data_IF_284211629613
#
_entry.id   IF_284211629613
#
_cell.length_a   1.000
_cell.length_b   1.000
_cell.length_c   1.000
_cell.angle_alpha   90.00
_cell.angle_beta   90.00
_cell.angle_gamma   90.00
#
_symmetry.space_group_name_H-M   'P 1'
#
loop_
_entity.id
_entity.type
_entity.pdbx_description
1 polymer ?
#
# COMPACT_ATOMS: atom_id res chain seq x y z
N UNK A 1 -21.51 8.47 3.99
CA UNK A 1 -21.04 9.18 5.46
C UNK A 1 -19.66 9.00 5.38
N UNK A 2 -19.38 9.93 5.62
CA UNK A 2 -17.21 10.85 5.20
C UNK A 2 -16.59 10.10 5.97
N UNK A 3 -15.77 8.98 6.03
CA UNK A 3 -14.98 8.17 6.90
C UNK A 3 -13.96 8.97 7.15
N UNK A 4 -14.05 9.63 7.87
CA UNK A 4 -12.54 10.15 9.12
C UNK A 4 -12.76 9.39 10.53
N UNK A 5 -11.87 8.54 10.13
CA UNK A 5 -11.93 8.00 11.57
C UNK A 5 -10.19 7.39 12.33
N UNK A 6 -9.25 8.00 11.33
CA UNK A 6 -7.80 8.20 11.79
C UNK A 6 -6.91 9.32 12.23
N UNK A 7 -6.15 9.59 13.26
CA UNK A 7 -5.36 10.17 13.67
C UNK A 7 -4.46 10.49 12.37
N UNK A 8 -4.95 11.72 12.12
CA UNK A 8 -3.92 12.66 11.24
C UNK A 8 -2.80 13.62 11.63
N UNK A 9 -2.26 13.32 13.11
CA UNK A 9 -1.12 14.28 13.49
C UNK A 9 0.19 13.80 12.40
N UNK A 10 0.34 14.88 12.03
CA UNK A 10 1.82 14.36 11.55
C UNK A 10 1.83 13.38 10.09
N UNK A 11 0.34 13.65 9.22
CA UNK A 11 0.32 12.84 7.94
C UNK A 11 0.80 13.88 7.17
N UNK A 12 1.38 13.33 6.11
CA UNK A 12 1.62 14.47 4.60
C UNK A 12 0.98 13.80 3.98
N UNK A 13 -0.17 13.18 4.44
CA UNK A 13 -1.06 12.46 3.56
C UNK A 13 -2.47 13.19 3.20
N UNK A 14 -3.35 13.05 2.14
CA UNK A 14 -4.91 12.93 2.11
C UNK A 14 -5.60 12.94 3.61
N UNK A 15 -6.47 13.84 3.90
CA UNK A 15 -7.15 13.54 5.27
C UNK A 15 -8.33 12.79 5.22
N UNK A 16 -8.70 12.60 4.58
CA UNK A 16 -9.51 11.33 3.92
C UNK A 16 -9.25 9.70 3.32
N UNK A 17 -9.75 8.83 4.07
CA UNK A 17 -9.15 7.96 3.00
C UNK A 17 -10.68 7.64 2.22
N UNK A 18 -10.45 7.71 0.77
CA UNK A 18 -11.59 7.68 0.15
C UNK A 18 -11.04 6.60 -1.12
N UNK A 19 -11.97 5.85 -1.39
CA UNK A 19 -11.74 5.38 -2.72
C UNK A 19 -12.50 6.02 -3.72
N UNK A 20 -11.12 6.01 -4.62
CA UNK A 20 -10.78 6.84 -5.99
C UNK A 20 -12.12 7.43 -6.72
N UNK A 21 -12.60 8.65 -6.42
CA UNK A 21 -14.00 9.02 -6.58
C UNK A 21 -14.11 10.67 -7.09
N UNK A 22 -14.80 11.26 -7.89
CA UNK A 22 -14.22 12.49 -8.70
C UNK A 22 -14.43 13.47 -7.12
N UNK A 23 -14.61 13.34 -6.24
CA UNK A 23 -14.79 14.13 -5.21
C UNK A 23 -13.53 14.05 -4.28
N UNK A 24 -12.74 13.40 -4.61
CA UNK A 24 -11.19 12.91 -3.86
C UNK A 24 -10.04 12.28 -4.63
N UNK A 25 -10.07 12.69 -5.67
CA UNK A 25 -8.64 12.65 -6.67
C UNK A 25 -7.97 13.80 -6.15
N UNK A 26 -7.27 13.13 -5.34
CA UNK A 26 -6.45 13.32 -4.18
C UNK A 26 -6.31 15.08 -3.75
N UNK A 27 -6.02 15.58 -2.33
CA UNK A 27 -5.89 17.03 -2.24
C UNK A 27 -4.80 17.36 -2.64
N UNK A 28 -4.09 16.91 -3.41
CA UNK A 28 -2.94 17.08 -4.34
C UNK A 28 -3.32 17.65 -5.34
N UNK A 29 -4.67 17.26 -6.08
CA UNK A 29 -4.90 17.95 -7.80
C UNK A 29 -5.69 19.16 -7.42
N UNK A 30 -4.59 20.27 -7.18
CA UNK A 30 -4.84 21.74 -7.16
C UNK A 30 -4.28 22.00 -8.71
N UNK A 31 -5.32 23.10 -9.50
CA UNK A 31 -4.53 23.72 -10.66
C UNK A 31 -3.26 23.94 -10.53
N UNK A 32 -2.43 24.56 -9.33
CA UNK A 32 -1.12 25.09 -9.17
C UNK A 32 -0.45 23.78 -9.13
N UNK A 33 -0.92 22.20 -8.54
CA UNK A 33 -0.19 21.15 -8.50
C UNK A 33 -0.31 20.25 -9.12
N UNK A 34 -1.18 20.29 -10.16
CA UNK A 34 -1.50 19.68 -11.83
C UNK A 34 -0.15 20.58 -12.59
N UNK A 35 -0.02 21.33 -12.22
CA UNK A 35 1.23 22.21 -13.22
C UNK A 35 2.68 22.11 -12.67
N UNK A 36 2.70 21.56 -11.52
CA UNK A 36 4.14 21.28 -11.10
C UNK A 36 4.39 19.95 -11.45
N UNK A 37 3.34 18.82 -11.44
CA UNK A 37 3.29 17.30 -11.65
C UNK A 37 2.60 17.15 -12.94
N UNK A 38 3.76 17.44 -14.38
CA UNK A 38 3.49 17.37 -15.21
C UNK A 38 3.66 16.10 -16.51
N UNK A 39 4.34 15.13 -15.96
CA UNK A 39 4.30 13.96 -16.39
C UNK A 39 3.69 12.70 -15.16
N UNK A 40 3.47 11.61 -15.94
CA UNK A 40 3.07 9.94 -15.33
C UNK A 40 3.78 9.88 -14.51
N UNK A 41 5.23 10.14 -14.49
CA UNK A 41 6.74 9.73 -13.85
C UNK A 41 5.99 10.24 -12.31
N UNK A 42 5.71 11.56 -12.06
CA UNK A 42 5.70 12.02 -10.77
C UNK A 42 4.46 11.86 -10.06
N UNK A 43 3.39 10.47 -10.07
CA UNK A 43 2.43 10.58 -9.17
C UNK A 43 2.72 8.97 -9.40
N UNK A 44 2.34 8.09 -8.03
CA UNK A 44 2.22 6.29 -7.80
C UNK A 44 0.82 6.24 -7.23
N UNK A 45 -0.22 4.92 -7.65
CA UNK A 45 -0.85 4.73 -6.85
C UNK A 45 -0.66 4.14 -5.86
N UNK A 46 -1.17 4.42 -4.44
CA UNK A 46 -0.90 4.15 -3.23
C UNK A 46 -1.48 2.60 -2.77
N UNK A 47 -1.20 1.84 -2.90
CA UNK A 47 -1.71 0.38 -2.82
C UNK A 47 -2.67 0.26 -1.66
N UNK A 48 -2.63 1.12 -0.62
CA UNK A 48 -4.03 0.72 0.21
C UNK A 48 -5.43 0.88 -0.03
N UNK A 49 -5.22 2.17 -0.72
CA UNK A 49 -6.68 3.06 -1.18
C UNK A 49 -6.77 3.10 -2.69
N UNK A 50 -5.71 3.05 -3.34
CA UNK A 50 -5.59 3.47 -4.75
C UNK A 50 -5.24 5.03 -4.89
N UNK A 51 -5.17 5.90 -3.77
CA UNK A 51 -5.20 7.50 -4.11
C UNK A 51 -4.14 7.64 -4.84
N UNK A 52 -4.01 8.55 -5.45
CA UNK A 52 -2.76 9.20 -6.62
C UNK A 52 -2.13 9.86 -5.87
N UNK A 53 -0.61 9.40 -5.43
CA UNK A 53 0.27 9.92 -4.69
C UNK A 53 1.32 10.61 -5.01
N UNK A 54 2.14 11.97 -4.75
CA UNK A 54 3.21 12.51 -5.42
C UNK A 54 4.19 11.73 -5.23
N UNK A 55 4.92 11.17 -6.32
CA UNK A 55 6.12 9.76 -6.18
C UNK A 55 7.34 10.22 -5.18
N UNK A 56 7.75 11.17 -4.98
CA UNK A 56 8.23 11.83 -4.18
C UNK A 56 8.43 12.11 -2.57
N UNK A 57 6.71 11.89 -2.36
CA UNK A 57 6.40 11.17 -1.28
C UNK A 57 6.88 9.88 -0.72
N UNK A 58 7.17 8.59 -1.87
CA UNK A 58 7.79 7.97 -1.50
C UNK A 58 9.01 7.19 -1.11
N UNK A 59 9.23 6.81 0.17
CA UNK A 59 10.66 6.23 -0.09
C UNK A 59 11.50 5.72 -1.08
N UNK A 60 12.65 5.68 -1.12
CA UNK A 60 13.58 4.55 -1.84
C UNK A 60 12.91 2.90 -1.75
N UNK A 61 12.26 2.47 -0.91
CA UNK A 61 12.02 1.22 -0.36
C UNK A 61 10.40 0.90 -0.96
N UNK A 62 9.82 1.98 -0.64
CA UNK A 62 8.48 2.37 -1.53
C UNK A 62 8.28 2.09 -2.92
N UNK A 63 9.48 3.32 -3.46
CA UNK A 63 9.91 2.75 -5.23
C UNK A 63 9.78 1.40 -5.72
N UNK A 64 10.30 0.90 -5.04
CA UNK A 64 10.49 -0.69 -5.31
C UNK A 64 9.47 -1.42 -5.27
N UNK A 65 8.49 -1.12 -4.51
CA UNK A 65 7.26 -2.02 -4.50
C UNK A 65 6.17 -1.12 -5.26
N UNK A 66 6.29 0.03 -5.72
CA UNK A 66 5.54 0.64 -6.79
C UNK A 66 6.31 -0.03 -8.29
N UNK A 67 7.23 -0.76 -8.55
CA UNK A 67 7.75 -1.27 -10.08
C UNK A 67 7.23 -2.51 -9.70
N UNK A 68 7.11 -3.21 -9.08
CA UNK A 68 6.44 -4.35 -8.44
C UNK A 68 5.04 -4.66 -8.62
N UNK A 69 4.61 -3.49 -8.25
CA UNK A 69 2.16 -3.43 -8.58
C UNK A 69 2.70 -3.21 -9.78
N UNK A 70 3.20 -1.99 -10.49
CA UNK A 70 3.11 -1.75 -11.71
C UNK A 70 3.02 -2.96 -12.81
N UNK A 71 4.13 -3.68 -12.70
CA UNK A 71 4.41 -5.04 -13.49
C UNK A 71 3.64 -5.99 -13.39
N UNK A 72 2.41 -6.15 -11.98
CA UNK A 72 1.69 -7.14 -11.69
C UNK A 72 0.39 -7.05 -11.84
N UNK A 73 0.07 -5.45 -11.79
CA UNK A 73 -1.27 -5.18 -11.72
C UNK A 73 -1.20 -4.15 -13.21
N UNK A 74 -0.92 -4.00 -14.18
CA UNK A 74 -1.10 -3.73 -15.26
C UNK A 74 -2.20 -2.63 -15.26
N UNK A 75 -3.30 -3.23 -15.69
CA UNK A 75 -4.88 -2.59 -15.23
C UNK A 75 -5.09 -1.55 -14.11
N UNK A 76 -3.87 -1.62 -12.65
CA UNK A 76 -3.92 -0.21 -11.86
C UNK A 76 -3.18 0.52 -12.94
N UNK A 77 -1.87 0.38 -13.08
CA UNK A 77 -1.15 0.61 -13.87
C UNK A 77 -1.61 2.13 -14.85
N UNK A 78 -2.57 1.46 -15.71
CA UNK A 78 -3.65 2.30 -16.74
C UNK A 78 -4.23 3.56 -16.13
N UNK A 79 -4.34 3.45 -15.24
CA UNK A 79 -5.17 4.47 -14.15
C UNK A 79 -3.90 5.72 -14.41
N UNK A 80 -2.98 5.42 -13.77
CA UNK A 80 -1.76 6.67 -14.06
C UNK A 80 -1.23 6.99 -15.82
N UNK A 81 -1.18 5.70 -16.33
CA UNK A 81 -0.75 6.24 -17.69
C UNK A 81 -1.94 6.90 -18.54
N UNK A 82 -2.72 6.95 -18.22
CA UNK A 82 -4.00 7.54 -19.18
C UNK A 82 -4.69 8.42 -18.23
N UNK A 83 -3.68 9.16 -17.53
CA UNK A 83 -4.67 9.73 -17.07
C UNK A 83 -6.14 10.01 -16.15
N UNK A 84 -6.63 8.50 -16.04
CA UNK A 84 -7.94 8.32 -15.76
C UNK A 84 -8.16 8.91 -14.51
N UNK A 85 -7.37 9.71 -13.59
CA UNK A 85 -7.62 10.10 -12.44
C UNK A 85 -7.87 11.81 -12.84
N UNK A 86 -7.82 12.16 -13.86
CA UNK A 86 -8.02 13.24 -14.17
C UNK A 86 -9.63 13.34 -14.99
N UNK A 87 -10.39 12.28 -15.30
CA UNK A 87 -11.46 11.92 -16.09
C UNK A 87 -12.42 12.15 -15.38
N UNK A 88 -13.39 12.54 -14.98
CA UNK A 88 -14.29 12.71 -14.28
C UNK A 88 -15.30 12.03 -14.57
N UNK A 89 -15.96 11.30 -16.25
CA UNK A 89 -16.55 10.18 -16.28
C UNK A 89 -16.05 8.93 -15.85
N UNK A 90 -14.77 8.82 -15.43
CA UNK A 90 -14.30 7.66 -14.89
C UNK A 90 -14.40 7.54 -13.50
N UNK A 91 -14.16 8.71 -13.03
CA UNK A 91 -14.36 8.65 -10.98
C UNK A 91 -15.51 8.93 -10.88
N UNK A 92 -16.94 9.11 -11.84
CA UNK A 92 -18.21 9.27 -11.35
C UNK A 92 -18.79 7.71 -11.38
N UNK A 93 -17.79 6.92 -11.72
CA UNK A 93 -18.37 5.46 -11.80
C UNK A 93 -17.89 4.91 -10.72
N UNK A 94 -18.77 4.54 -9.60
CA UNK A 94 -18.38 3.55 -8.78
C UNK A 94 -17.87 2.69 -8.67
N UNK A 95 -17.50 1.95 -10.05
CA UNK A 95 -17.28 0.24 -10.12
C UNK A 95 -15.70 0.58 -11.21
N UNK A 96 -15.34 1.92 -11.63
CA UNK A 96 -14.37 2.34 -12.37
C UNK A 96 -13.16 1.65 -11.56
N UNK A 97 -13.13 2.06 -10.37
CA UNK A 97 -11.65 1.89 -9.78
C UNK A 97 -11.96 0.48 -8.39
N UNK A 98 -11.72 -0.75 -8.43
CA UNK A 98 -11.98 -1.82 -7.84
C UNK A 98 -10.44 -1.96 -7.00
N UNK A 99 -9.98 -1.70 -5.96
CA UNK A 99 -8.81 -2.24 -4.99
C UNK A 99 -8.86 -3.87 -5.36
N UNK A 100 -7.30 -4.34 -5.63
CA UNK A 100 -7.21 -5.48 -5.60
C UNK A 100 -7.11 -6.65 -4.42
N UNK A 101 -7.75 -7.53 -4.80
CA UNK A 101 -7.87 -8.51 -3.72
C UNK A 101 -7.50 -9.58 -3.75
N UNK A 102 -6.58 -10.68 -4.59
CA UNK A 102 -6.07 -11.56 -4.92
C UNK A 102 -5.54 -11.56 -3.99
N UNK A 103 -4.89 -12.99 -3.68
CA UNK A 103 -3.84 -13.59 -2.36
C UNK A 103 -2.46 -13.06 -2.80
N UNK A 104 -1.96 -12.47 -4.14
CA UNK A 104 -0.76 -11.95 -3.96
C UNK A 104 -0.50 -10.45 -3.54
N UNK A 105 -2.09 -9.89 -3.96
CA UNK A 105 -1.83 -8.61 -3.68
C UNK A 105 -1.79 -8.31 -2.56
N UNK A 106 -3.00 -9.10 -1.78
CA UNK A 106 -2.85 -9.02 0.05
C UNK A 106 -2.24 -9.25 0.85
N UNK A 107 -0.95 -10.01 0.54
CA UNK A 107 0.42 -10.42 0.86
C UNK A 107 1.20 -9.41 0.82
N UNK A 108 1.07 -9.06 -0.12
CA UNK A 108 2.54 -7.63 -0.38
C UNK A 108 2.09 -6.43 -0.02
N UNK A 109 0.77 -6.17 0.05
CA UNK A 109 -0.25 -5.28 1.08
C UNK A 109 0.00 -5.29 2.30
N UNK A 110 -0.10 -6.31 3.11
CA UNK A 110 0.08 -6.60 4.23
C UNK A 110 1.22 -6.14 4.64
N UNK A 111 1.91 -6.99 3.87
CA UNK A 111 4.11 -7.44 4.62
C UNK A 111 4.02 -5.07 4.43
N UNK A 112 3.74 -4.46 3.35
CA UNK A 112 4.01 -3.29 3.24
C UNK A 112 3.06 -2.29 3.88
N UNK A 113 1.99 -2.89 4.51
CA UNK A 113 1.31 -1.89 6.02
C UNK A 113 2.27 -2.11 6.74
N UNK A 114 2.59 -3.26 7.10
CA UNK A 114 3.83 -3.76 8.47
C UNK A 114 4.61 -2.83 8.31
N UNK A 115 6.06 -2.57 7.45
CA UNK A 115 6.75 -2.24 7.26
C UNK A 115 6.34 -0.40 6.97
N UNK A 116 5.33 0.36 6.50
CA UNK A 116 5.43 1.52 6.52
C UNK A 116 4.60 2.44 7.86
N UNK A 117 4.03 1.35 8.50
CA UNK A 117 3.80 1.48 10.25
C UNK A 117 4.78 1.64 11.27
N UNK A 118 6.12 0.56 10.90
CA UNK A 118 7.13 0.69 11.58
C UNK A 118 8.27 1.85 10.60
N UNK A 119 8.08 2.42 10.04
CA UNK A 119 8.33 3.68 9.43
C UNK A 119 7.74 4.80 9.80
N UNK A 120 6.50 4.98 9.80
CA UNK A 120 6.34 5.91 11.06
C UNK A 120 6.04 5.80 12.52
N UNK A 121 6.42 4.88 13.01
CA UNK A 121 6.47 4.88 14.27
C UNK A 121 7.94 5.71 14.56
N UNK A 122 9.04 5.16 14.03
CA UNK A 122 10.61 5.24 13.99
C UNK A 122 11.22 6.98 13.32
N UNK A 123 10.20 7.44 12.50
CA UNK A 123 10.35 8.57 12.21
C UNK A 123 9.53 10.00 11.94
N UNK A 124 8.08 9.26 13.13
CA UNK A 124 7.04 10.11 13.67
C UNK A 124 6.23 10.89 11.91
N UNK A 125 6.90 10.57 11.06
CA UNK A 125 5.55 10.57 9.91
C UNK A 125 5.40 9.92 9.01
N UNK A 126 4.32 9.90 8.42
CA UNK A 126 3.38 8.91 7.38
C UNK A 126 2.89 9.72 5.84
N UNK A 127 2.64 9.18 5.61
CA UNK A 127 1.88 9.40 3.45
C UNK A 127 0.95 9.25 3.68
N UNK A 128 -0.16 8.06 4.68
CA UNK A 128 -1.37 7.68 4.81
C UNK A 128 -1.67 7.49 5.99
N UNK A 129 -3.26 8.02 7.02
CA UNK A 129 -3.44 7.37 8.17
C UNK A 129 -3.48 6.21 8.17
N UNK A 130 -3.65 5.80 7.51
CA UNK A 130 -3.81 3.80 7.17
C UNK A 130 -2.43 3.31 7.70
N UNK A 131 -1.79 3.87 7.67
CA UNK A 131 0.34 3.32 8.08
C UNK A 131 0.20 3.61 9.44
N UNK A 132 -0.84 4.05 10.15
CA UNK A 132 -0.97 4.33 11.65
C UNK A 132 -2.29 3.76 12.44
N UNK A 133 -2.84 3.23 12.00
CA UNK A 133 -4.11 3.06 12.38
C UNK A 133 -4.21 1.65 12.66
N UNK A 134 -4.46 1.38 13.97
CA UNK A 134 -5.12 0.03 14.45
C UNK A 134 -5.19 -1.03 13.76
N UNK A 135 -6.41 -1.02 13.27
CA UNK A 135 -7.52 -1.52 12.75
C UNK A 135 -6.87 -2.16 11.52
N UNK A 136 -5.87 -1.64 10.52
CA UNK A 136 -5.63 -1.98 9.79
C UNK A 136 -4.18 -2.55 9.84
N UNK A 137 -3.72 -2.53 11.02
CA UNK A 137 -2.17 -2.75 11.22
C UNK A 137 -2.89 -3.99 12.10
N UNK A 138 -3.68 -4.04 12.70
CA UNK A 138 -4.21 -5.17 13.35
C UNK A 138 -5.12 -6.38 11.89
N UNK A 139 -5.66 -6.18 11.13
CA UNK A 139 -5.89 -7.22 10.30
C UNK A 139 -5.08 -7.39 9.29
N UNK A 140 -4.37 -6.49 9.11
CA UNK A 140 -2.73 -7.21 8.42
C UNK A 140 -1.93 -8.05 9.22
N UNK A 141 -1.30 -7.89 10.41
CA UNK A 141 -1.31 -8.86 10.86
C UNK A 141 -1.64 -10.16 10.81
N UNK A 142 -2.61 -10.18 11.30
CA UNK A 142 -3.97 -10.98 11.45
C UNK A 142 -3.73 -11.84 10.29
N UNK A 143 -4.03 -11.28 9.11
CA UNK A 143 -3.72 -12.01 7.55
C UNK A 143 -2.66 -12.65 7.68
N UNK A 144 -1.17 -11.76 7.75
CA UNK A 144 -0.53 -12.65 7.74
C UNK A 144 -0.06 -13.96 8.24
N UNK A 145 -0.65 -13.63 9.77
CA UNK A 145 -0.68 -14.70 10.65
C UNK A 145 -1.54 -16.07 10.06
N UNK A 146 -2.39 -16.09 9.52
CA UNK A 146 -3.31 -17.11 8.86
C UNK A 146 -2.81 -17.33 7.76
N UNK A 147 -1.78 -16.91 6.44
CA UNK A 147 -1.00 -17.36 5.71
C UNK A 147 -0.08 -18.19 6.54
N UNK A 148 0.72 -17.51 6.90
CA UNK A 148 1.49 -18.16 8.19
C UNK A 148 1.90 -19.62 9.07
N UNK A 149 0.76 -19.40 8.93
CA UNK A 149 0.48 -20.12 10.07
C UNK A 149 -0.97 -21.08 9.71
N UNK A 150 -1.19 -21.59 8.61
CA UNK A 150 -2.22 -22.22 8.48
C UNK A 150 -3.34 -23.55 9.45
N UNK A 151 -4.27 -23.31 9.54
CA UNK A 151 -4.94 -24.46 10.25
C UNK A 151 -4.53 -25.66 9.33
N UNK A 152 -5.09 -26.98 10.20
CA UNK A 152 -4.72 -28.06 9.58
C UNK A 152 -3.91 -28.74 9.96
N UNK A 153 -3.72 -30.26 9.69
CA UNK A 153 -2.25 -31.16 9.56
C UNK A 153 -1.25 -30.83 8.65
N UNK A 154 -0.29 -30.79 8.96
CA UNK A 154 0.83 -30.79 8.11
C UNK A 154 0.80 -31.34 6.69
N UNK A 155 1.09 -30.77 5.76
CA UNK A 155 0.66 -31.83 4.33
C UNK A 155 2.06 -32.46 3.99
N UNK A 156 1.51 -33.46 2.64
CA UNK A 156 2.57 -34.19 2.27
C UNK A 156 4.08 -33.96 1.99
N UNK A 157 4.13 -32.79 2.17
CA UNK A 157 5.49 -31.92 1.56
C UNK A 157 5.93 -30.62 2.06
N UNK A 158 6.84 -30.46 3.04
CA UNK A 158 8.10 -29.67 2.64
C UNK A 158 9.37 -30.45 3.31
N UNK A 159 10.15 -30.34 2.64
CA UNK A 159 11.46 -30.95 2.02
C UNK A 159 11.99 -30.82 4.20
N UNK A 160 12.16 -31.72 4.95
CA UNK A 160 12.95 -31.37 6.23
C UNK A 160 14.21 -30.86 6.12
N UNK A 161 14.75 -29.34 6.92
CA UNK A 161 16.59 -29.23 6.63
C UNK A 161 17.12 -30.08 7.49
N UNK A 162 18.06 -30.78 6.47
CA UNK A 162 18.65 -32.12 6.71
C UNK A 162 19.37 -31.25 8.17
N UNK A 163 20.26 -32.13 9.05
CA UNK A 163 21.25 -31.62 9.96
C UNK A 163 21.68 -30.87 10.29
N UNK A 164 22.52 -30.30 8.89
CA UNK A 164 23.38 -29.59 8.35
C UNK A 164 23.24 -27.62 8.01
N UNK A 165 21.70 -28.25 7.84
CA UNK A 165 21.10 -26.66 6.95
C UNK A 165 20.85 -25.49 7.77
N UNK A 166 20.84 -25.88 9.31
CA UNK A 166 20.27 -24.75 10.57
C UNK A 166 21.98 -24.11 10.65
N UNK A 167 21.84 -22.97 10.28
CA UNK A 167 23.17 -22.15 10.45
C UNK A 167 22.09 -21.25 11.58
N UNK A 168 22.81 -21.35 13.06
CA UNK A 168 22.40 -20.02 13.23
C UNK A 168 23.11 -18.60 13.31
N UNK A 169 22.18 -18.12 12.67
CA UNK A 169 22.06 -16.92 12.22
C UNK A 169 22.80 -15.52 13.16
N UNK A 170 22.67 -15.87 14.35
CA UNK A 170 22.74 -15.10 15.54
C UNK A 170 23.45 -15.41 16.53
N UNK A 171 24.96 -15.97 16.65
CA UNK A 171 25.52 -16.20 17.73
C UNK A 171 26.12 -14.86 18.87
N UNK A 172 24.73 -14.89 19.79
CA UNK A 172 25.55 -13.72 20.94
C UNK A 172 26.76 -14.25 22.05
N UNK A 173 27.76 -13.15 21.69
CA UNK A 173 29.01 -13.63 22.66
C UNK A 173 28.46 -13.59 24.06
N UNK A 174 28.92 -14.52 24.67
CA UNK A 174 28.62 -14.79 26.36
C UNK A 174 29.79 -13.66 27.21
#
# INVERSE_FOLDING_TARGET
GIWIRYDIKNSKGPRYQLQFDHHNVTDWDTPEKRQKFTTNTEWELRIDDQAMVPAHLFTSEEARYQRWFRARYPEAELIRQQKLYLDQAFLSDPYSIQVLSDEAFHMAHCVLALRRYWWARESGTHVCPRDIDYRHMKHCLDSLDEMAFPGGERGPTHHEPEPGDIRLLWESKV
#
